data_IF_185588063039
#
_entry.id   IF_185588063039
#
_cell.length_a   1.000
_cell.length_b   1.000
_cell.length_c   1.000
_cell.angle_alpha   90.00
_cell.angle_beta   90.00
_cell.angle_gamma   90.00
#
_symmetry.space_group_name_H-M   'P 1'
#
loop_
_entity.id
_entity.type
_entity.pdbx_description
1 polymer ?
#
# COMPACT_ATOMS: atom_id res chain seq x y z
N UNK A 1 -25.11 -6.10 5.74
CA UNK A 1 -24.05 -6.24 4.65
C UNK A 1 -23.18 -6.66 4.46
N UNK A 2 -21.84 -7.65 4.22
CA UNK A 2 -20.58 -8.15 4.01
C UNK A 2 -19.98 -6.64 3.23
N UNK A 3 -19.35 -6.42 4.06
CA UNK A 3 -18.29 -4.75 3.65
C UNK A 3 -19.11 -3.49 4.51
N UNK A 4 -20.23 -3.52 5.14
CA UNK A 4 -20.05 -2.03 6.27
C UNK A 4 -19.09 -2.73 7.28
N UNK A 5 -18.89 -3.76 7.97
CA UNK A 5 -17.73 -3.56 8.64
C UNK A 5 -16.52 -3.61 8.42
N UNK A 6 -16.10 -3.35 7.13
CA UNK A 6 -14.58 -3.07 6.53
C UNK A 6 -14.34 -1.98 6.32
N UNK A 7 -15.55 -0.57 5.80
CA UNK A 7 -15.49 0.00 5.70
C UNK A 7 -15.18 1.34 6.82
N UNK A 8 -16.17 0.69 7.98
CA UNK A 8 -15.74 0.94 9.52
C UNK A 8 -14.39 0.71 9.79
N UNK A 9 -13.70 0.04 9.47
CA UNK A 9 -12.48 -0.47 10.51
C UNK A 9 -11.49 0.58 9.73
N UNK A 10 -11.39 0.10 8.15
CA UNK A 10 -10.74 1.33 7.40
C UNK A 10 -10.47 2.81 8.19
N UNK A 11 -12.22 3.59 8.24
CA UNK A 11 -12.15 4.68 8.37
C UNK A 11 -11.40 4.98 10.17
N UNK A 12 -12.12 4.13 10.81
CA UNK A 12 -11.12 3.90 11.79
C UNK A 12 -10.19 3.74 12.09
N UNK A 13 -9.15 3.38 11.16
CA UNK A 13 -8.01 3.09 11.34
C UNK A 13 -7.11 4.34 11.19
N UNK A 14 -8.03 4.72 9.71
CA UNK A 14 -7.50 6.00 9.19
C UNK A 14 -7.23 7.19 10.00
N UNK A 15 -8.47 7.23 10.57
CA UNK A 15 -8.79 8.45 12.42
C UNK A 15 -7.57 8.40 12.70
N UNK A 16 -7.11 6.66 13.73
CA UNK A 16 -6.17 6.72 14.75
C UNK A 16 -5.09 7.03 13.96
N UNK A 17 -4.54 7.02 12.54
CA UNK A 17 -3.37 6.84 11.82
C UNK A 17 -2.98 8.56 12.20
N UNK A 18 -4.43 9.59 11.56
CA UNK A 18 -4.06 11.06 11.49
C UNK A 18 -4.17 11.30 12.50
N UNK A 19 -4.45 10.92 13.92
CA UNK A 19 -4.30 11.57 15.22
C UNK A 19 -2.62 11.12 15.88
N UNK A 20 -2.42 10.01 15.63
CA UNK A 20 -0.81 9.68 16.12
C UNK A 20 0.09 10.34 15.07
N UNK A 21 0.05 10.80 13.69
CA UNK A 21 0.82 11.39 12.92
C UNK A 21 0.52 12.97 13.25
N UNK A 22 -0.73 13.64 13.96
CA UNK A 22 -0.80 14.91 14.08
C UNK A 22 -0.12 15.07 15.49
N UNK A 23 -0.18 14.27 16.47
CA UNK A 23 0.03 14.54 17.79
C UNK A 23 1.42 14.40 18.00
N UNK A 24 2.28 13.19 17.68
CA UNK A 24 3.71 13.06 17.34
C UNK A 24 4.27 11.64 16.50
N UNK A 25 4.53 12.36 15.52
CA UNK A 25 4.85 11.25 14.50
C UNK A 25 5.79 10.32 14.81
N UNK A 26 6.54 10.89 15.03
CA UNK A 26 8.27 10.01 15.56
C UNK A 26 8.14 9.35 17.11
N UNK A 27 6.71 9.87 17.29
CA UNK A 27 7.07 8.54 18.57
C UNK A 27 5.93 7.36 18.27
N UNK A 28 5.28 7.67 17.61
CA UNK A 28 4.16 6.90 17.06
C UNK A 28 4.86 5.79 15.96
N UNK A 29 5.92 6.13 15.38
CA UNK A 29 6.24 5.76 13.93
C UNK A 29 6.08 4.11 13.55
N UNK A 30 6.08 3.10 14.39
CA UNK A 30 6.03 2.20 14.74
C UNK A 30 4.36 1.39 14.51
N UNK A 31 3.75 2.06 15.40
CA UNK A 31 2.40 1.85 15.15
C UNK A 31 1.82 2.45 14.08
N UNK A 32 1.94 3.19 13.47
CA UNK A 32 1.68 4.19 12.21
C UNK A 32 1.97 3.45 11.16
N UNK A 33 2.87 2.45 10.75
CA UNK A 33 3.66 1.50 9.94
C UNK A 33 2.96 0.56 9.98
N UNK A 34 2.58 -0.22 11.29
CA UNK A 34 1.59 -1.10 11.07
C UNK A 34 0.02 -1.01 10.41
N UNK A 35 0.05 0.33 11.04
CA UNK A 35 -1.74 1.09 10.72
C UNK A 35 -1.90 0.90 9.07
N UNK A 36 -0.75 1.64 8.60
CA UNK A 36 -0.60 1.31 7.20
C UNK A 36 0.03 0.53 5.97
N UNK A 37 0.41 -0.44 6.57
CA UNK A 37 0.73 -1.79 6.35
C UNK A 37 -0.90 -2.76 5.95
N UNK A 38 -1.29 -2.74 7.01
CA UNK A 38 -3.04 -3.01 6.93
C UNK A 38 -3.86 -2.19 6.33
N UNK A 39 -3.93 -1.00 5.75
CA UNK A 39 -4.73 -0.40 5.24
C UNK A 39 -4.55 -0.87 3.79
N UNK A 40 -3.07 -0.82 3.60
CA UNK A 40 -2.80 -0.91 1.95
C UNK A 40 -3.21 -1.83 1.62
N UNK A 41 -3.60 -3.14 2.12
CA UNK A 41 -3.99 -5.10 1.96
C UNK A 41 -5.50 -4.49 1.99
N UNK A 42 -6.63 -3.47 2.98
CA UNK A 42 -7.57 -3.23 2.55
C UNK A 42 -8.20 -2.49 0.73
N UNK A 43 -6.87 -2.52 0.11
CA UNK A 43 -7.21 -1.19 -1.11
C UNK A 43 -7.37 -2.02 -2.13
N UNK A 44 -8.36 -1.56 -3.17
CA UNK A 44 -8.83 -2.42 -3.76
C UNK A 44 -7.86 -2.10 -5.45
N UNK A 45 -8.08 -3.48 -6.47
CA UNK A 45 -7.33 -2.60 -7.72
C UNK A 45 -6.95 -1.02 -8.17
N UNK A 46 -8.32 -0.90 -8.21
CA UNK A 46 -8.49 0.80 -8.35
C UNK A 46 -8.82 1.67 -8.03
N UNK A 47 -7.65 1.58 -7.05
CA UNK A 47 -6.83 2.35 -5.69
C UNK A 47 -8.26 3.03 -4.60
N UNK A 48 -9.67 2.14 -4.57
CA UNK A 48 -10.15 2.77 -3.60
C UNK A 48 -10.34 1.89 -2.41
N UNK A 49 -11.16 1.73 -1.45
CA UNK A 49 -11.29 0.82 -0.31
C UNK A 49 -12.97 0.84 -0.67
N UNK A 50 -13.75 0.40 0.70
CA UNK A 50 -15.19 -0.41 0.68
C UNK A 50 -16.29 0.57 0.29
N UNK A 51 -15.89 2.15 0.67
CA UNK A 51 -17.09 2.79 0.61
C UNK A 51 -16.45 4.23 0.31
N UNK A 52 -16.99 5.30 0.17
CA UNK A 52 -16.36 7.36 -0.23
C UNK A 52 -15.80 7.17 0.45
N UNK A 53 -16.37 7.41 2.62
CA UNK A 53 -15.76 8.38 3.00
C UNK A 53 -14.44 7.43 3.60
N UNK A 54 -14.52 6.14 3.89
CA UNK A 54 -12.93 5.54 4.37
C UNK A 54 -12.22 5.13 3.02
N UNK A 55 -12.73 5.66 1.59
CA UNK A 55 -11.48 5.97 0.59
C UNK A 55 -10.81 7.24 1.38
N UNK A 56 -11.84 8.59 1.24
CA UNK A 56 -11.03 9.62 1.85
C UNK A 56 -10.25 9.70 2.70
N UNK A 57 -10.76 9.49 4.25
CA UNK A 57 -10.09 8.95 5.84
C UNK A 57 -8.62 8.33 5.43
N UNK A 58 -9.10 7.33 4.57
CA UNK A 58 -7.68 6.43 4.46
C UNK A 58 -6.24 7.02 3.12
N UNK A 59 -7.01 7.81 2.30
CA UNK A 59 -6.18 8.33 1.46
C UNK A 59 -5.66 9.38 1.84
N UNK A 60 -6.15 10.24 2.81
CA UNK A 60 -5.74 11.24 3.69
C UNK A 60 -4.54 10.70 4.22
N UNK A 61 -4.80 9.95 5.66
CA UNK A 61 -4.25 9.32 6.34
C UNK A 61 -2.69 8.76 6.06
N UNK A 62 -2.65 7.86 4.81
CA UNK A 62 -1.60 7.47 3.90
C UNK A 62 -0.94 8.65 3.26
N UNK A 63 -1.44 9.70 2.48
CA UNK A 63 -0.90 10.44 2.15
C UNK A 63 -0.04 11.47 3.11
N UNK A 64 -0.51 11.19 4.57
CA UNK A 64 0.02 12.38 5.58
C UNK A 64 1.18 11.96 6.06
N UNK A 65 0.83 9.87 6.15
CA UNK A 65 2.03 9.14 6.60
C UNK A 65 3.57 9.46 5.83
N UNK A 66 3.27 9.58 4.69
CA UNK A 66 3.59 9.47 3.49
C UNK A 66 4.78 10.65 3.63
N UNK A 67 4.38 12.19 4.05
CA UNK A 67 4.78 13.41 4.02
C UNK A 67 5.64 13.05 5.54
N UNK A 68 5.52 12.90 6.67
CA UNK A 68 5.63 13.17 7.98
C UNK A 68 6.79 12.36 8.27
N UNK A 69 7.01 11.13 7.89
CA UNK A 69 7.79 10.05 7.97
C UNK A 69 8.50 9.16 7.15
N UNK A 70 8.14 9.18 5.73
CA UNK A 70 9.04 8.47 4.58
C UNK A 70 9.51 9.50 3.50
N UNK A 71 11.08 9.73 3.86
CA UNK A 71 11.75 10.41 3.13
C UNK A 71 13.18 9.91 2.39
N UNK A 72 12.77 8.39 2.20
CA UNK A 72 13.86 7.34 1.62
C UNK A 72 13.95 7.76 0.39
N UNK A 73 15.03 7.46 -0.53
CA UNK A 73 14.98 7.23 -2.00
C UNK A 73 14.26 5.86 -2.51
N UNK A 74 13.79 6.05 -3.09
CA UNK A 74 12.86 4.52 -3.88
C UNK A 74 13.69 3.76 -5.25
N UNK A 75 14.18 2.88 -5.39
CA UNK A 75 14.97 1.87 -5.86
C UNK A 75 14.92 0.58 -5.33
N UNK A 76 13.49 -0.05 -6.17
CA UNK A 76 13.13 -1.20 -5.66
C UNK A 76 12.61 -2.21 -6.68
N UNK A 77 12.96 -3.53 -7.38
CA UNK A 77 12.67 -4.50 -8.11
C UNK A 77 12.13 -5.51 -7.37
N UNK A 78 11.10 -5.66 -8.05
CA UNK A 78 10.27 -6.81 -7.26
C UNK A 78 10.28 -7.72 -9.07
N UNK A 79 10.39 -8.86 -8.52
CA UNK A 79 10.60 -9.86 -9.85
C UNK A 79 9.19 -11.01 -9.44
N UNK A 80 8.19 -10.85 -10.17
CA UNK A 80 7.31 -11.99 -10.05
C UNK A 80 7.43 -13.03 -10.93
N UNK A 81 7.40 -14.47 -10.90
CA UNK A 81 7.14 -15.22 -11.42
C UNK A 81 6.36 -16.54 -11.64
N UNK A 82 5.55 -16.65 -12.22
CA UNK A 82 4.54 -18.10 -12.39
C UNK A 82 4.46 -18.44 -13.75
N UNK A 83 3.97 -19.53 -13.65
CA UNK A 83 3.71 -21.10 -14.77
C UNK A 83 4.45 -19.72 -15.90
N UNK A 84 5.43 -20.15 -16.83
CA UNK A 84 5.88 -19.46 -18.22
C UNK A 84 5.59 -17.83 -18.41
N UNK A 85 6.02 -17.01 -17.33
CA UNK A 85 6.09 -15.75 -16.64
C UNK A 85 7.08 -15.66 -15.72
N UNK A 86 8.34 -14.57 -16.30
CA UNK A 86 9.25 -13.63 -15.46
C UNK A 86 9.05 -12.80 -15.67
N UNK A 87 9.18 -11.79 -14.94
CA UNK A 87 8.54 -9.86 -15.15
C UNK A 87 8.78 -9.30 -14.05
N UNK A 88 10.36 -8.33 -14.34
CA UNK A 88 10.77 -7.28 -13.37
C UNK A 88 9.77 -6.33 -13.45
N UNK A 89 9.05 -5.94 -11.95
CA UNK A 89 8.86 -4.51 -11.70
C UNK A 89 9.75 -3.66 -11.15
N UNK A 90 10.26 -2.78 -11.82
CA UNK A 90 11.13 -1.25 -11.59
C UNK A 90 10.69 -0.07 -11.08
N UNK A 91 10.35 0.09 -9.56
CA UNK A 91 10.27 0.96 -9.26
C UNK A 91 10.58 2.17 -8.30
N UNK A 92 11.42 3.33 -9.23
CA UNK A 92 12.28 4.22 -8.96
C UNK A 92 11.36 5.45 -8.17
N UNK A 93 11.85 6.43 -7.52
CA UNK A 93 11.68 7.93 -8.03
C UNK A 93 10.68 8.49 -9.19
N UNK A 94 11.13 8.40 -10.50
CA UNK A 94 10.51 8.66 -11.25
C UNK A 94 9.30 8.06 -11.77
N UNK A 95 9.28 6.59 -11.22
CA UNK A 95 8.09 5.76 -11.54
C UNK A 95 6.94 5.04 -10.37
N UNK A 96 7.45 5.97 -9.06
CA UNK A 96 7.12 5.60 -7.75
C UNK A 96 5.13 6.07 -7.78
N UNK A 97 4.42 6.90 -8.77
CA UNK A 97 3.23 6.87 -8.72
C UNK A 97 2.26 6.32 -9.95
N UNK A 98 3.19 5.66 -10.67
CA UNK A 98 2.40 4.51 -11.95
C UNK A 98 2.04 3.57 -11.64
N UNK A 99 1.05 2.63 -11.84
CA UNK A 99 0.58 1.62 -11.75
C UNK A 99 1.16 0.86 -12.61
N UNK A 100 2.18 -0.35 -12.27
CA UNK A 100 2.53 -1.42 -13.43
C UNK A 100 1.30 -2.44 -13.04
N UNK A 101 1.29 -3.78 -14.35
CA UNK A 101 0.49 -4.77 -14.35
C UNK A 101 1.25 -5.05 -15.58
N UNK A 102 0.66 -6.77 -15.12
CA UNK A 102 1.32 -7.73 -15.90
C UNK A 102 0.20 -8.98 -15.94
N UNK A 103 -0.05 -9.20 -16.85
CA UNK A 103 -1.27 -10.42 -17.34
C UNK A 103 -0.41 -11.80 -17.01
N UNK A 104 -1.15 -12.64 -16.41
CA UNK A 104 -0.48 -14.07 -16.39
C UNK A 104 -1.03 -15.15 -17.26
N UNK A 105 -0.27 -15.63 -18.33
CA UNK A 105 -0.52 -16.25 -19.36
C UNK A 105 -1.52 -17.51 -19.05
N UNK A 106 -1.62 -18.15 -18.06
CA UNK A 106 -1.78 -19.26 -17.16
C UNK A 106 -2.27 -19.23 -15.89
N UNK A 107 -3.38 -20.34 -15.89
CA UNK A 107 -4.18 -19.96 -15.09
C UNK A 107 -5.18 -21.56 -14.75
N UNK A 108 -5.01 -21.89 -13.77
CA UNK A 108 -4.33 -21.52 -11.85
C UNK A 108 -2.88 -21.84 -12.45
N UNK A 109 -1.96 -20.33 -11.82
CA UNK A 109 -0.77 -20.84 -11.54
C UNK A 109 -0.10 -20.16 -10.23
N UNK A 110 0.71 -20.78 -9.70
CA UNK A 110 1.67 -20.11 -8.14
C UNK A 110 2.38 -19.24 -8.63
N UNK A 111 2.01 -17.85 -8.06
CA UNK A 111 2.75 -16.59 -8.10
C UNK A 111 4.18 -16.58 -7.13
N UNK A 112 5.37 -15.97 -7.09
CA UNK A 112 5.93 -15.93 -6.01
C UNK A 112 6.56 -14.67 -6.59
N UNK A 113 7.08 -14.02 -5.83
CA UNK A 113 7.70 -12.41 -5.73
C UNK A 113 9.12 -12.34 -4.84
N UNK A 114 9.93 -12.21 -5.58
CA UNK A 114 11.20 -11.88 -5.10
C UNK A 114 11.19 -10.07 -5.02
N UNK A 115 11.67 -9.60 -4.33
CA UNK A 115 12.14 -8.07 -3.83
C UNK A 115 13.70 -7.82 -3.65
N UNK A 116 14.43 -7.14 -4.37
CA UNK A 116 15.36 -6.24 -3.72
C UNK A 116 15.33 -4.89 -3.85
N UNK A 117 16.29 -4.55 -3.35
CA UNK A 117 16.95 -3.67 -3.62
C UNK A 117 16.17 -2.18 -2.05
N UNK A 118 15.78 -0.65 -1.98
CA UNK A 118 15.77 0.01 -1.17
C UNK A 118 14.39 0.80 -1.17
N UNK A 119 13.69 0.88 -0.40
CA UNK A 119 12.28 1.25 0.23
C UNK A 119 10.59 1.13 0.25
N UNK A 120 9.92 1.70 0.04
CA UNK A 120 8.87 0.70 0.03
C UNK A 120 7.70 1.27 -0.85
N UNK A 121 6.78 0.12 -1.66
CA UNK A 121 6.69 0.10 -2.46
C UNK A 121 4.99 -0.91 -2.02
N UNK A 122 3.85 -0.88 -2.52
CA UNK A 122 2.83 -1.23 -2.29
C UNK A 122 2.56 -2.04 -3.84
N UNK A 123 2.18 -3.38 -3.11
CA UNK A 123 2.15 -4.83 -4.43
C UNK A 123 0.12 -4.69 -4.33
#
# INVERSE_FOLDING_TARGET
>A
MPGKSNAIGVETAGYVLLAMLTRSPKRYQEQSRKIVKWLTTQRNGQGGFYSTQDTVVALQALAMYESQLYQGSLNVVATVTATGLSHPFTVTDDNKLLQQLVTLPTLPTNVSVTVTGQGCAVL
#
